data_IF_223972505867
#
_entry.id   IF_223972505867
#
_cell.length_a   1.000
_cell.length_b   1.000
_cell.length_c   1.000
_cell.angle_alpha   90.00
_cell.angle_beta   90.00
_cell.angle_gamma   90.00
#
_symmetry.space_group_name_H-M   'P 1'
#
loop_
_entity.id
_entity.type
_entity.pdbx_description
1 polymer ?
#
# COMPACT_ATOMS: atom_id res chain seq x y z
N UNK A 1 8.75 -31.26 -28.46
CA UNK A 1 9.10 -30.15 -28.98
C UNK A 1 9.48 -29.95 -30.14
N UNK A 2 9.58 -31.04 -31.29
CA UNK A 2 9.64 -31.06 -32.38
C UNK A 2 8.42 -30.45 -33.36
N UNK A 3 7.27 -30.80 -32.61
CA UNK A 3 5.60 -30.50 -33.25
C UNK A 3 5.75 -28.77 -33.69
N UNK A 4 5.58 -28.12 -32.67
CA UNK A 4 5.46 -26.47 -32.04
C UNK A 4 7.03 -26.21 -33.44
N UNK A 5 8.16 -26.59 -33.09
CA UNK A 5 8.77 -25.68 -34.32
C UNK A 5 8.47 -26.81 -35.75
N UNK A 6 7.87 -27.69 -35.71
CA UNK A 6 7.41 -27.91 -37.44
C UNK A 6 6.45 -26.84 -37.70
N UNK A 7 5.46 -26.80 -37.02
CA UNK A 7 4.40 -26.10 -37.08
C UNK A 7 5.01 -24.41 -37.11
N UNK A 8 5.98 -23.75 -36.76
CA UNK A 8 6.03 -22.71 -36.68
C UNK A 8 7.23 -22.33 -38.09
N UNK A 9 7.97 -23.30 -38.22
CA UNK A 9 8.47 -23.40 -39.77
C UNK A 9 7.55 -23.68 -40.53
N UNK A 10 6.30 -24.15 -40.74
CA UNK A 10 4.90 -24.23 -41.58
C UNK A 10 4.95 -22.79 -41.94
N UNK A 11 4.41 -22.21 -41.06
CA UNK A 11 4.12 -20.55 -40.88
C UNK A 11 5.23 -19.65 -41.53
N UNK A 12 6.00 -19.93 -41.16
CA UNK A 12 6.99 -18.83 -41.88
C UNK A 12 7.41 -18.81 -43.30
N UNK A 13 7.32 -20.44 -43.45
CA UNK A 13 7.19 -20.29 -44.87
C UNK A 13 6.27 -19.98 -45.57
N UNK A 14 4.93 -20.09 -45.35
CA UNK A 14 3.56 -19.72 -45.96
C UNK A 14 3.29 -18.25 -45.55
N UNK A 15 3.26 -18.00 -44.91
CA UNK A 15 3.46 -16.35 -44.26
C UNK A 15 4.56 -15.67 -45.63
N UNK A 16 5.90 -16.05 -45.52
CA UNK A 16 6.75 -15.56 -47.02
C UNK A 16 6.56 -15.31 -48.15
N UNK A 17 5.75 -16.59 -48.68
CA UNK A 17 5.28 -16.60 -49.47
C UNK A 17 3.59 -15.81 -50.22
N UNK A 18 3.03 -15.95 -48.95
CA UNK A 18 2.06 -14.56 -48.85
C UNK A 18 2.08 -13.28 -48.89
N UNK A 19 3.50 -13.13 -48.05
CA UNK A 19 3.47 -12.24 -48.01
C UNK A 19 4.70 -11.08 -49.04
N UNK A 20 4.63 -11.88 -50.26
CA UNK A 20 5.71 -11.57 -51.44
C UNK A 20 4.73 -10.24 -52.59
N UNK A 21 5.54 -9.64 -52.91
CA UNK A 21 4.91 -8.45 -54.18
C UNK A 21 4.14 -8.89 -54.81
N UNK A 22 3.83 -10.19 -55.71
CA UNK A 22 3.22 -10.65 -56.71
C UNK A 22 1.94 -10.93 -55.90
N UNK A 23 1.56 -10.37 -54.77
CA UNK A 23 0.37 -10.55 -54.29
C UNK A 23 -0.29 -9.19 -53.35
N UNK A 24 -0.18 -7.95 -53.67
CA UNK A 24 -0.17 -6.75 -52.29
C UNK A 24 -1.63 -6.63 -51.90
N UNK A 25 -2.63 -8.03 -51.34
CA UNK A 25 -3.75 -7.55 -50.83
C UNK A 25 -3.42 -7.41 -49.48
N UNK A 26 -2.21 -7.48 -48.55
CA UNK A 26 -2.05 -7.42 -47.33
C UNK A 26 -1.31 -6.00 -47.40
N UNK A 27 -0.25 -5.50 -48.18
CA UNK A 27 -0.49 -3.99 -47.93
C UNK A 27 -0.88 -3.52 -48.15
N UNK A 28 -1.83 -3.57 -48.94
CA UNK A 28 -3.65 -2.32 -49.29
C UNK A 28 -4.46 -2.49 -47.98
N UNK A 29 -4.28 -4.13 -47.41
CA UNK A 29 -5.23 -3.98 -46.56
C UNK A 29 -4.84 -3.18 -45.12
N UNK A 30 -3.38 -2.94 -44.88
CA UNK A 30 -2.91 -2.15 -43.88
C UNK A 30 -2.61 -1.00 -44.17
N UNK A 31 -3.25 -0.16 -45.39
CA UNK A 31 -3.36 1.14 -45.62
C UNK A 31 -2.48 1.87 -45.93
N UNK A 32 -1.11 0.93 -46.50
CA UNK A 32 0.27 1.98 -46.83
C UNK A 32 0.12 2.50 -48.54
N UNK A 33 0.00 3.93 -48.50
CA UNK A 33 0.12 4.63 -49.42
C UNK A 33 1.38 3.75 -50.35
N UNK A 34 0.89 3.88 -51.91
CA UNK A 34 1.87 3.01 -52.82
C UNK A 34 2.50 4.81 -53.84
N UNK A 35 3.91 4.48 -53.02
CA UNK A 35 4.71 4.96 -53.58
C UNK A 35 5.40 4.14 -54.38
N UNK A 36 5.34 4.75 -56.01
CA UNK A 36 6.01 4.02 -56.91
C UNK A 36 7.19 4.03 -56.56
N UNK A 37 7.84 2.85 -56.26
CA UNK A 37 9.27 3.15 -55.76
C UNK A 37 9.75 2.20 -57.02
N UNK A 38 10.20 2.83 -58.22
CA UNK A 38 10.93 2.94 -58.79
C UNK A 38 11.73 1.22 -59.07
N UNK A 39 11.55 0.36 -59.86
CA UNK A 39 11.69 -1.02 -59.98
C UNK A 39 13.42 -1.23 -60.09
N UNK A 40 14.16 -0.31 -60.66
CA UNK A 40 15.41 -0.50 -60.71
C UNK A 40 16.04 -0.20 -59.12
N UNK A 41 15.78 0.62 -58.72
CA UNK A 41 15.80 1.15 -57.13
C UNK A 41 15.57 0.14 -56.24
N UNK A 42 14.31 -0.12 -56.06
CA UNK A 42 14.02 -1.65 -55.09
C UNK A 42 15.22 -2.84 -55.61
N UNK A 43 14.91 -2.95 -56.72
CA UNK A 43 15.76 -4.47 -57.51
C UNK A 43 17.20 -4.51 -56.72
N UNK A 44 17.56 -3.01 -56.68
CA UNK A 44 19.01 -2.83 -56.55
C UNK A 44 19.25 -3.11 -54.97
N UNK A 45 18.71 -2.25 -54.32
CA UNK A 45 18.66 -2.22 -52.78
C UNK A 45 18.12 -4.07 -52.25
N UNK A 46 17.21 -4.50 -52.60
CA UNK A 46 16.72 -6.17 -52.35
C UNK A 46 17.87 -7.08 -53.14
N UNK A 47 18.89 -6.80 -54.15
CA UNK A 47 20.06 -7.63 -54.28
C UNK A 47 21.56 -7.55 -52.99
N UNK A 48 21.73 -5.85 -53.04
CA UNK A 48 22.84 -5.29 -51.92
C UNK A 48 22.41 -5.69 -50.55
N UNK A 49 21.01 -6.19 -50.28
CA UNK A 49 21.47 -6.17 -48.73
C UNK A 49 20.68 -7.77 -48.76
N UNK A 50 20.41 -8.57 -49.92
CA UNK A 50 21.00 -10.06 -50.00
C UNK A 50 22.05 -10.21 -49.77
N UNK A 51 22.75 -9.54 -50.46
CA UNK A 51 24.25 -9.91 -50.68
C UNK A 51 24.98 -9.67 -49.43
N UNK A 52 24.97 -8.16 -48.86
CA UNK A 52 25.43 -8.01 -47.47
C UNK A 52 24.55 -9.19 -46.16
N UNK A 53 23.46 -10.04 -46.21
CA UNK A 53 23.56 -11.12 -45.58
C UNK A 53 24.10 -12.05 -45.73
N UNK A 54 24.49 -13.01 -46.84
CA UNK A 54 25.02 -13.89 -47.35
C UNK A 54 26.24 -13.61 -46.70
N UNK A 55 27.15 -12.53 -47.30
CA UNK A 55 28.55 -11.68 -46.41
C UNK A 55 28.39 -12.15 -45.13
N UNK A 56 27.71 -11.52 -44.11
CA UNK A 56 27.93 -11.49 -42.90
C UNK A 56 27.34 -13.03 -42.15
N UNK A 57 26.45 -13.53 -42.92
CA UNK A 57 26.74 -15.56 -42.42
C UNK A 57 27.69 -16.15 -43.00
N UNK A 58 28.26 -15.39 -44.18
CA UNK A 58 29.59 -16.62 -44.54
C UNK A 58 30.77 -15.70 -43.51
N UNK A 59 31.19 -14.56 -43.15
CA UNK A 59 32.13 -14.37 -42.25
C UNK A 59 32.05 -15.26 -41.15
N UNK A 60 30.36 -14.80 -40.60
CA UNK A 60 30.15 -15.78 -38.80
C UNK A 60 30.22 -17.19 -39.40
N UNK A 61 30.16 -17.75 -40.08
CA UNK A 61 30.53 -18.93 -40.22
C UNK A 61 32.01 -19.67 -40.65
N UNK A 62 32.60 -19.07 -41.16
CA UNK A 62 34.28 -18.71 -40.98
C UNK A 62 34.79 -18.47 -40.02
N UNK A 63 34.53 -17.56 -39.03
CA UNK A 63 34.81 -17.30 -37.87
C UNK A 63 34.50 -18.39 -36.93
N UNK A 64 33.29 -18.63 -37.05
CA UNK A 64 32.43 -19.85 -35.86
C UNK A 64 32.61 -20.94 -36.21
N UNK A 65 32.46 -21.77 -37.29
CA UNK A 65 32.53 -22.92 -37.82
C UNK A 65 33.93 -23.06 -38.57
N UNK A 66 34.71 -22.43 -38.97
CA UNK A 66 36.29 -23.14 -39.56
C UNK A 66 37.38 -22.62 -38.36
N UNK A 67 37.49 -21.35 -38.40
CA UNK A 67 38.61 -21.29 -37.27
C UNK A 67 38.52 -21.72 -35.66
N UNK A 68 37.02 -22.49 -35.17
CA UNK A 68 36.79 -23.01 -33.95
C UNK A 68 36.36 -21.85 -33.06
N UNK A 69 35.44 -21.92 -32.25
CA UNK A 69 35.86 -21.78 -30.95
C UNK A 69 36.81 -22.40 -29.88
N UNK A 70 37.99 -22.30 -29.43
CA UNK A 70 38.63 -22.99 -28.80
C UNK A 70 38.00 -23.58 -27.90
N UNK A 71 38.72 -24.86 -26.92
CA UNK A 71 37.73 -25.43 -26.04
C UNK A 71 37.43 -24.96 -24.93
N UNK A 72 35.86 -25.02 -24.42
CA UNK A 72 35.33 -24.35 -23.50
C UNK A 72 36.14 -23.13 -22.10
N UNK A 73 36.58 -22.20 -22.67
CA UNK A 73 37.10 -21.48 -21.04
C UNK A 73 38.53 -20.85 -22.19
N UNK A 74 38.66 -20.72 -23.38
CA UNK A 74 39.38 -19.67 -24.39
C UNK A 74 38.53 -18.64 -24.65
N UNK A 75 39.33 -17.70 -24.76
CA UNK A 75 38.76 -16.23 -25.29
C UNK A 75 38.02 -16.17 -26.70
N UNK A 76 37.02 -15.64 -26.77
CA UNK A 76 36.47 -15.51 -28.08
C UNK A 76 37.39 -14.89 -29.35
N UNK A 77 37.95 -14.92 -30.73
CA UNK A 77 38.35 -14.83 -31.50
C UNK A 77 38.17 -13.26 -31.37
N UNK A 78 37.10 -12.83 -31.34
CA UNK A 78 36.96 -11.65 -31.28
C UNK A 78 36.51 -10.40 -30.13
N UNK A 79 37.31 -11.52 -29.35
CA UNK A 79 37.36 -10.74 -27.53
C UNK A 79 38.93 -10.10 -27.86
N UNK A 80 39.82 -11.10 -28.99
CA UNK A 80 41.27 -11.25 -28.83
C UNK A 80 41.42 -9.62 -30.09
N UNK A 81 40.66 -9.64 -30.96
CA UNK A 81 40.42 -8.63 -32.27
C UNK A 81 40.11 -7.52 -31.73
N UNK A 82 39.17 -7.18 -30.84
CA UNK A 82 38.90 -6.25 -30.62
C UNK A 82 37.92 -6.11 -28.93
N UNK A 83 39.16 -5.98 -27.90
CA UNK A 83 38.61 -6.78 -26.46
C UNK A 83 37.60 -5.63 -25.78
N UNK A 84 37.90 -4.31 -26.31
CA UNK A 84 37.11 -2.90 -25.55
C UNK A 84 35.37 -2.46 -26.11
N UNK A 85 35.67 -3.04 -27.48
CA UNK A 85 34.10 -3.48 -28.28
C UNK A 85 33.29 -4.67 -27.50
N UNK A 86 34.23 -5.78 -27.83
CA UNK A 86 33.82 -6.62 -26.94
C UNK A 86 32.95 -7.02 -25.82
N UNK A 87 33.85 -6.02 -25.05
CA UNK A 87 33.55 -5.88 -23.70
C UNK A 87 32.25 -5.38 -23.28
N UNK A 88 31.80 -3.92 -24.00
CA UNK A 88 30.77 -3.36 -24.34
C UNK A 88 29.44 -4.53 -24.82
N UNK A 89 29.69 -5.07 -25.38
CA UNK A 89 28.60 -5.64 -26.17
C UNK A 89 28.37 -6.79 -25.46
N UNK A 90 29.34 -7.50 -24.55
CA UNK A 90 29.32 -8.90 -23.84
C UNK A 90 28.67 -7.82 -22.69
N UNK A 91 28.87 -6.98 -22.17
CA UNK A 91 27.89 -6.54 -20.89
C UNK A 91 26.54 -5.84 -21.15
N UNK A 92 26.08 -6.27 -22.56
CA UNK A 92 25.06 -5.69 -22.54
C UNK A 92 24.85 -4.13 -23.18
N UNK A 93 25.73 -3.43 -23.22
CA UNK A 93 25.90 -2.21 -22.76
C UNK A 93 25.75 -1.37 -21.78
N UNK A 94 26.12 -2.20 -20.76
CA UNK A 94 26.19 -1.62 -19.69
C UNK A 94 25.12 -1.29 -18.97
N UNK A 95 23.77 -1.25 -20.04
CA UNK A 95 22.03 -1.20 -19.72
C UNK A 95 21.88 -1.51 -18.48
N UNK A 96 22.67 -3.01 -17.75
CA UNK A 96 21.41 -3.59 -17.05
C UNK A 96 22.27 -2.80 -15.81
N UNK A 97 23.86 -2.94 -15.85
CA UNK A 97 24.19 -2.43 -14.90
C UNK A 97 23.96 -0.53 -14.02
N UNK A 98 23.73 0.11 -15.38
CA UNK A 98 22.99 1.47 -15.11
C UNK A 98 21.45 1.38 -14.19
N UNK A 99 20.84 0.62 -14.80
CA UNK A 99 19.62 0.33 -14.34
C UNK A 99 19.65 0.11 -12.40
N UNK A 100 20.80 -0.78 -12.19
CA UNK A 100 20.84 -1.84 -11.07
C UNK A 100 21.56 -0.51 -10.25
N UNK A 101 22.09 0.52 -11.12
CA UNK A 101 23.01 1.21 -10.01
C UNK A 101 21.92 2.63 -9.82
N UNK A 102 20.71 2.72 -10.18
CA UNK A 102 19.80 4.18 -10.51
C UNK A 102 18.90 4.02 -9.48
N UNK A 103 17.95 3.14 -11.26
CA UNK A 103 16.63 2.80 -10.40
C UNK A 103 16.42 2.13 -9.05
N UNK A 104 17.93 0.84 -9.07
CA UNK A 104 16.97 -0.42 -8.08
C UNK A 104 17.37 0.17 -6.80
N UNK A 105 18.73 0.54 -7.05
CA UNK A 105 19.07 1.81 -5.67
C UNK A 105 18.85 2.51 -5.32
N UNK A 106 18.52 3.42 -5.82
CA UNK A 106 17.46 4.63 -5.28
C UNK A 106 16.50 4.19 -5.15
N UNK A 107 15.18 3.01 -5.69
CA UNK A 107 14.22 2.01 -4.62
C UNK A 107 14.48 1.62 -3.71
N UNK A 108 15.40 0.90 -3.32
CA UNK A 108 15.40 0.43 -2.14
C UNK A 108 16.47 1.36 -1.23
N UNK A 109 16.57 2.28 -1.46
CA UNK A 109 16.72 3.01 -0.38
C UNK A 109 15.99 4.41 -0.06
N UNK A 110 14.92 4.23 -1.05
CA UNK A 110 13.61 4.66 -0.92
C UNK A 110 12.67 3.83 0.11
N UNK A 111 12.43 2.27 0.37
CA UNK A 111 11.85 1.50 0.92
C UNK A 111 12.64 1.84 2.23
N UNK A 112 14.08 1.70 2.29
CA UNK A 112 14.40 1.74 3.74
C UNK A 112 14.29 2.92 4.15
N UNK A 113 13.66 4.23 3.70
CA UNK A 113 13.67 5.47 3.90
C UNK A 113 11.53 5.16 4.62
N UNK A 114 11.14 4.53 3.77
CA UNK A 114 10.01 4.36 4.35
C UNK A 114 9.50 3.67 5.35
N UNK A 115 10.64 2.34 5.44
CA UNK A 115 10.43 1.55 6.54
C UNK A 115 10.84 2.41 7.99
N UNK A 116 11.80 2.64 8.24
CA UNK A 116 12.04 3.98 9.26
C UNK A 116 11.80 4.53 9.24
N UNK A 117 10.80 5.24 8.86
CA UNK A 117 9.61 6.57 8.84
C UNK A 117 8.36 5.46 9.67
N UNK A 118 8.04 4.43 9.36
CA UNK A 118 7.39 3.93 9.93
C UNK A 118 7.04 3.33 11.39
N UNK A 119 8.18 2.67 11.26
CA UNK A 119 9.14 1.91 12.79
C UNK A 119 9.43 3.00 14.07
N UNK A 120 9.60 4.01 13.18
CA UNK A 120 10.02 5.17 14.42
C UNK A 120 9.22 6.37 14.67
N UNK A 121 8.64 6.93 13.11
CA UNK A 121 8.02 7.95 13.45
C UNK A 121 6.35 7.31 13.76
N UNK A 122 5.82 6.70 12.92
CA UNK A 122 4.45 6.27 13.41
C UNK A 122 4.25 5.41 14.12
N UNK A 123 5.10 4.44 14.43
CA UNK A 123 5.24 3.84 16.31
C UNK A 123 5.01 4.53 16.97
N UNK A 124 6.01 5.52 17.18
CA UNK A 124 6.49 6.47 18.17
C UNK A 124 5.08 7.15 18.14
N UNK A 125 4.38 7.58 17.57
CA UNK A 125 3.20 8.33 17.26
C UNK A 125 1.63 7.52 18.50
N UNK A 126 1.96 6.59 18.06
CA UNK A 126 0.83 5.16 18.35
C UNK A 126 1.06 5.23 19.70
N UNK A 127 2.35 5.14 20.28
CA UNK A 127 2.95 4.50 21.52
C UNK A 127 2.12 5.87 22.31
N UNK A 128 2.75 7.05 21.70
CA UNK A 128 2.12 8.65 22.80
C UNK A 128 0.53 8.41 22.74
N UNK A 129 0.25 7.89 21.64
CA UNK A 129 -1.43 8.03 21.46
C UNK A 129 -2.10 7.18 22.92
N UNK A 130 -1.26 6.11 22.80
CA UNK A 130 -2.00 5.11 23.76
C UNK A 130 -1.29 5.59 25.13
N UNK A 131 -0.40 6.11 25.79
CA UNK A 131 -0.14 6.38 26.71
C UNK A 131 -1.22 7.59 27.16
N UNK A 132 -1.42 8.34 26.09
CA UNK A 132 -2.51 9.92 26.69
C UNK A 132 -3.76 8.97 26.99
N UNK A 133 -4.00 8.07 25.93
CA UNK A 133 -5.38 7.38 26.29
C UNK A 133 -5.37 6.60 27.90
N UNK A 134 -4.46 5.80 27.89
CA UNK A 134 -4.34 5.30 29.39
C UNK A 134 -4.02 6.29 30.40
N UNK A 135 -3.37 7.54 30.34
CA UNK A 135 -3.34 8.80 31.22
C UNK A 135 -4.89 9.17 31.52
N UNK A 136 -5.63 9.05 30.52
CA UNK A 136 -6.43 10.16 30.73
C UNK A 136 -7.94 8.98 31.20
N UNK A 137 -8.03 7.99 30.67
CA UNK A 137 -8.85 6.76 31.97
C UNK A 137 -7.97 6.56 33.07
N UNK A 138 -6.90 6.68 33.72
CA UNK A 138 -6.69 6.53 35.01
C UNK A 138 -7.32 7.88 35.81
N UNK A 139 -6.92 9.08 34.93
CA UNK A 139 -7.87 10.31 35.48
C UNK A 139 -9.35 10.15 35.74
N UNK A 140 -9.64 9.48 34.88
CA UNK A 140 -11.18 9.18 34.66
C UNK A 140 -11.32 8.02 35.75
N UNK A 141 -10.53 7.36 36.31
CA UNK A 141 -11.00 6.43 37.01
C UNK A 141 -11.16 7.22 38.77
N UNK A 142 -9.87 8.32 38.89
CA UNK A 142 -9.69 8.73 39.87
C UNK A 142 -10.97 9.56 39.99
N UNK A 143 -11.53 10.37 39.34
CA UNK A 143 -12.74 11.46 39.23
C UNK A 143 -13.66 10.48 39.85
N UNK A 144 -14.22 9.25 39.02
CA UNK A 144 -15.05 8.27 39.73
C UNK A 144 -14.93 8.03 40.94
N UNK A 145 -13.78 7.44 41.60
CA UNK A 145 -13.74 6.72 42.82
C UNK A 145 -13.62 7.81 43.62
N UNK A 146 -12.82 8.75 43.55
CA UNK A 146 -12.58 9.64 44.86
C UNK A 146 -13.48 11.29 44.59
N UNK A 147 -14.16 11.27 43.68
CA UNK A 147 -15.41 12.60 43.68
C UNK A 147 -16.87 12.27 43.38
N UNK A 148 -16.77 11.10 42.59
CA UNK A 148 -17.97 10.65 42.20
C UNK A 148 -18.71 9.35 43.18
N UNK A 149 -18.14 8.28 43.74
CA UNK A 149 -18.57 7.32 44.41
C UNK A 149 -18.52 7.53 45.82
N UNK A 150 -17.09 8.55 46.57
CA UNK A 150 -17.07 8.97 47.46
C UNK A 150 -18.17 9.65 48.00
N UNK A 151 -18.30 11.20 46.86
CA UNK A 151 -19.54 11.97 46.68
C UNK A 151 -20.87 11.13 47.23
N UNK A 152 -21.41 10.30 46.25
CA UNK A 152 -22.78 9.80 46.66
C UNK A 152 -22.87 9.24 48.03
N UNK A 153 -21.60 8.15 48.36
CA UNK A 153 -21.94 6.91 49.32
C UNK A 153 -21.86 8.43 50.59
N UNK A 154 -21.35 9.66 50.85
CA UNK A 154 -21.66 10.36 51.82
C UNK A 154 -23.13 11.13 51.73
N UNK A 155 -23.71 11.46 50.92
CA UNK A 155 -25.01 11.98 50.71
C UNK A 155 -25.71 10.55 50.88
N UNK A 156 -25.99 9.61 50.61
CA UNK A 156 -26.73 8.42 51.00
C UNK A 156 -26.07 8.32 52.61
N UNK A 157 -25.07 8.52 53.05
CA UNK A 157 -25.33 8.31 54.29
C UNK A 157 -25.84 8.96 55.12
N UNK A 158 -25.88 10.81 54.85
CA UNK A 158 -26.97 11.42 55.40
C UNK A 158 -28.16 11.17 55.23
N UNK A 159 -28.97 10.81 54.35
CA UNK A 159 -30.30 10.68 53.79
C UNK A 159 -30.42 9.72 54.65
N UNK A 160 -29.66 8.48 55.37
CA UNK A 160 -29.64 7.31 55.87
C UNK A 160 -30.05 7.98 57.06
N UNK A 161 -29.07 8.26 57.62
CA UNK A 161 -28.90 9.47 59.67
C UNK A 161 -30.20 10.26 59.51
N UNK A 162 -30.55 11.05 58.40
CA UNK A 162 -32.11 11.75 58.53
C UNK A 162 -33.11 10.75 58.91
N UNK A 163 -33.01 9.83 58.00
CA UNK A 163 -34.56 8.92 57.90
C UNK A 163 -34.29 8.37 59.32
N UNK A 164 -33.29 7.64 59.43
CA UNK A 164 -33.49 7.82 60.98
C UNK A 164 -33.78 8.17 61.92
N UNK A 165 -32.97 9.01 61.92
CA UNK A 165 -33.84 10.36 62.82
C UNK A 165 -35.12 10.51 62.90
N UNK A 166 -36.41 10.62 61.28
CA UNK A 166 -37.36 11.03 61.23
C UNK A 166 -37.99 9.32 61.80
N UNK A 167 -37.43 8.35 61.46
CA UNK A 167 -38.36 7.12 61.98
C UNK A 167 -38.52 7.49 63.22
N UNK A 168 -37.56 7.76 64.16
CA UNK A 168 -37.86 7.71 65.87
C UNK A 168 -38.46 8.60 66.28
N UNK A 169 -39.37 8.86 65.03
CA UNK A 169 -40.74 10.50 65.40
C UNK A 169 -41.67 9.38 65.33
N UNK A 170 -41.95 8.14 64.43
CA UNK A 170 -42.71 7.57 64.34
C UNK A 170 -42.76 6.28 65.25
N UNK A 171 -43.28 6.35 66.43
CA UNK A 171 -42.84 5.69 68.09
C UNK A 171 -44.18 4.62 67.66
N UNK A 172 -45.12 4.17 66.52
CA UNK A 172 -46.10 3.99 66.75
C UNK A 172 -47.12 3.94 67.84
N UNK A 173 -47.16 4.35 69.05
CA UNK A 173 -48.08 5.38 69.91
C UNK A 173 -49.05 6.24 69.86
N UNK A 174 -50.51 5.64 69.05
CA UNK A 174 -51.16 6.29 69.43
C UNK A 174 -51.75 7.60 69.69
N UNK A 175 -51.24 7.68 71.04
CA UNK A 175 -51.35 8.54 72.11
C UNK A 175 -50.33 9.87 71.58
N UNK A 176 -49.16 9.77 71.37
CA UNK A 176 -48.37 10.66 70.91
C UNK A 176 -48.60 11.44 69.45
N UNK A 177 -48.89 10.42 68.76
CA UNK A 177 -49.83 11.05 67.38
C UNK A 177 -50.77 11.92 67.46
N UNK A 178 -51.46 11.67 68.94
CA UNK A 178 -52.90 12.46 68.77
C UNK A 178 -52.70 13.76 69.62
N UNK A 179 -51.55 13.66 70.54
CA UNK A 179 -50.95 14.88 71.75
C UNK A 179 -49.96 15.76 70.15
N UNK A 180 -49.49 15.38 69.37
CA UNK A 180 -48.59 16.11 67.84
C UNK A 180 -49.60 16.99 67.25
N UNK A 181 -50.85 16.34 66.97
CA UNK A 181 -52.00 16.94 65.67
C UNK A 181 -52.32 17.85 66.49
N UNK A 182 -52.72 17.64 67.96
CA UNK A 182 -53.35 18.87 69.28
C UNK A 182 -52.57 19.77 68.97
N UNK A 183 -51.19 19.98 69.39
CA UNK A 183 -50.61 20.61 69.10
C UNK A 183 -49.85 21.23 68.56
N UNK A 184 -50.20 20.60 66.94
CA UNK A 184 -50.14 21.50 65.62
C UNK A 184 -51.22 22.16 65.41
N UNK A 185 -52.33 21.75 65.60
CA UNK A 185 -54.19 22.47 65.53
C UNK A 185 -54.12 24.08 66.31
N UNK A 186 -53.08 23.60 67.72
CA UNK A 186 -53.15 24.92 68.35
C UNK A 186 -52.47 25.90 68.14
N UNK A 187 -51.08 25.54 67.64
CA UNK A 187 -50.14 26.40 67.16
C UNK A 187 -50.79 26.97 65.90
N UNK A 188 -51.50 26.50 64.76
CA UNK A 188 -51.87 26.51 63.52
C UNK A 188 -52.98 27.65 63.64
N UNK A 189 -53.68 26.97 64.70
CA UNK A 189 -54.70 28.28 65.41
C UNK A 189 -54.04 29.50 65.73
N UNK A 190 -53.60 29.21 66.54
CA UNK A 190 -52.66 31.05 66.69
C UNK A 190 -51.69 31.36 66.03
N UNK A 191 -51.16 31.13 65.14
CA UNK A 191 -50.48 31.13 63.48
C UNK A 191 -51.75 31.99 62.63
N UNK A 192 -52.90 31.59 62.82
CA UNK A 192 -53.85 31.97 62.02
C UNK A 192 -54.53 33.02 62.55
N UNK A 193 -54.76 33.19 63.75
CA UNK A 193 -55.45 34.32 64.79
C UNK A 193 -54.40 35.61 64.68
N UNK A 194 -53.19 35.07 64.49
CA UNK A 194 -52.38 35.97 64.63
C UNK A 194 -51.75 36.60 63.29
N UNK A 195 -51.71 35.95 62.12
CA UNK A 195 -51.93 36.00 60.95
C UNK A 195 -52.90 36.77 60.20
N UNK A 196 -54.47 36.89 60.83
CA UNK A 196 -55.69 37.44 60.53
C UNK A 196 -55.57 38.98 61.30
N UNK A 197 -54.29 39.41 61.66
CA UNK A 197 -53.83 40.72 61.94
C UNK A 197 -53.66 42.03 61.46
N UNK A 198 -54.01 41.97 59.96
CA UNK A 198 -53.82 42.70 59.10
C UNK A 198 -54.78 42.78 58.35
#
# INVERSE_FOLDING_TARGET
MTIPLVVLAAFAVVLGFIGTPAWPWFQQYLGGPHEEVAWGGAVTLMLVSTVVVFAGISIAGVIYGLLGTGPTGEKDVLETLAPSVFAVLREKFYVDELYEATIVRFNASFARFCHWLDSVVLDTLVLIVSYLVLGLSWLNRIIDEYVVNLGFDEVCRRLRRVGGLLSRLQDGQVQNYLSVIGLALTVLLLLLTWGWGK
#
